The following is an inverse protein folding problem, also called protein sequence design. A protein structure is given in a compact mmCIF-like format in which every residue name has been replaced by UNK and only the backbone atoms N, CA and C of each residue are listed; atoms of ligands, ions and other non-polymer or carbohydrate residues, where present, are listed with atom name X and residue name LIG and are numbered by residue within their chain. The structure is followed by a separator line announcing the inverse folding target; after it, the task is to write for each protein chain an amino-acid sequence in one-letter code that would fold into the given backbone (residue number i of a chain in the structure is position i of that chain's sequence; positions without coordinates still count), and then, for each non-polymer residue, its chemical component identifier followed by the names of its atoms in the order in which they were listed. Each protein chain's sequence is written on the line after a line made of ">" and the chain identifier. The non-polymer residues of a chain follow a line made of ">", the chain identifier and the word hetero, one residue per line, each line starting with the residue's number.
data_IF_192680391828
#
_entry.id   IF_192680391828
#
_cell.length_a   1.000
_cell.length_b   1.000
_cell.length_c   1.000
_cell.angle_alpha   90.00
_cell.angle_beta   90.00
_cell.angle_gamma   90.00
#
_symmetry.space_group_name_H-M   'P 1'
#
loop_
_entity.id
_entity.type
_entity.pdbx_description
1 polymer ?
#
# COMPACT_ATOMS: atom_id res chain seq x y z
N UNK A 1 -33.04 51.32 10.64
CA UNK A 1 -33.70 50.95 11.76
C UNK A 1 -32.88 49.43 12.29
N UNK A 2 -32.55 49.63 13.52
CA UNK A 2 -31.28 48.44 14.27
C UNK A 2 -32.13 46.99 14.27
N UNK A 3 -31.85 45.92 13.89
CA UNK A 3 -31.82 44.79 15.30
C UNK A 3 -30.42 44.21 14.52
N UNK A 4 -29.69 43.86 15.85
CA UNK A 4 -28.46 42.73 16.18
C UNK A 4 -28.87 41.66 16.80
N UNK A 5 -28.76 40.32 16.61
CA UNK A 5 -29.31 39.34 16.59
C UNK A 5 -27.76 38.70 17.58
N UNK A 6 -27.91 38.40 18.74
CA UNK A 6 -26.70 38.23 19.63
C UNK A 6 -26.46 37.01 20.06
N UNK A 7 -25.49 35.76 19.60
CA UNK A 7 -25.73 34.32 19.99
C UNK A 7 -25.05 34.26 21.42
N UNK A 8 -25.10 33.84 22.79
CA UNK A 8 -24.53 34.07 23.83
C UNK A 8 -23.88 32.51 23.99
N UNK A 9 -22.59 33.44 24.13
CA UNK A 9 -21.43 32.37 24.69
C UNK A 9 -21.83 31.51 26.25
N UNK A 10 -21.80 30.25 26.33
CA UNK A 10 -21.99 29.34 27.86
C UNK A 10 -20.47 29.03 28.04
N UNK A 11 -19.80 30.19 29.09
CA UNK A 11 -18.78 29.92 29.56
C UNK A 11 -18.95 28.56 30.66
N UNK A 12 -18.41 27.39 31.14
CA UNK A 12 -18.42 26.70 31.93
C UNK A 12 -16.91 26.91 32.69
N UNK A 13 -17.04 27.25 33.95
CA UNK A 13 -16.32 26.93 34.95
C UNK A 13 -16.28 26.48 35.79
N UNK A 14 -15.37 25.89 36.67
CA UNK A 14 -15.00 25.20 37.67
C UNK A 14 -15.19 23.50 38.10
N UNK A 15 -14.11 22.96 38.54
CA UNK A 15 -12.94 23.25 39.71
C UNK A 15 -11.32 22.63 39.62
N UNK A 16 -10.29 22.99 40.07
CA UNK A 16 -9.27 22.67 39.98
C UNK A 16 -9.53 21.70 41.57
N UNK A 17 -8.87 20.68 41.95
CA UNK A 17 -8.45 19.85 42.96
C UNK A 17 -6.87 19.78 43.21
N UNK A 18 -7.05 20.14 44.07
CA UNK A 18 -4.91 19.73 44.67
C UNK A 18 -5.14 18.91 45.50
N UNK A 19 -4.23 17.58 45.64
CA UNK A 19 -4.16 17.04 46.76
C UNK A 19 -2.68 16.31 46.71
N UNK A 20 -1.92 17.09 47.81
CA UNK A 20 -0.85 17.19 48.05
C UNK A 20 -0.57 16.04 49.40
N UNK A 21 -0.19 15.44 49.09
CA UNK A 21 0.40 14.39 50.39
C UNK A 21 1.81 14.36 50.48
N UNK A 22 2.56 14.21 51.47
CA UNK A 22 3.81 14.34 51.91
C UNK A 22 4.02 12.96 52.48
N UNK A 23 5.69 12.74 52.09
CA UNK A 23 6.78 11.30 52.82
C UNK A 23 6.26 10.58 53.27
N UNK A 24 7.15 9.60 53.14
CA UNK A 24 8.46 9.09 54.03
C UNK A 24 9.34 7.71 53.58
N UNK A 25 10.30 7.95 53.92
CA UNK A 25 11.89 7.43 53.34
C UNK A 25 11.89 5.93 54.24
N UNK A 26 12.69 5.14 53.37
CA UNK A 26 13.31 4.11 53.99
C UNK A 26 14.26 4.03 52.91
N UNK A 27 15.78 3.56 53.47
CA UNK A 27 16.93 4.11 52.82
C UNK A 27 17.95 2.62 53.26
N UNK A 28 18.46 1.76 53.06
CA UNK A 28 19.84 1.07 53.30
C UNK A 28 20.47 0.33 51.69
N UNK A 29 21.66 1.29 52.03
CA UNK A 29 22.81 0.89 51.48
C UNK A 29 24.10 0.05 52.30
N UNK A 30 25.16 -0.54 51.31
CA UNK A 30 26.51 -0.45 51.69
C UNK A 30 27.12 -1.82 50.79
N UNK A 31 28.30 -1.34 49.96
CA UNK A 31 29.50 -0.79 50.83
C UNK A 31 30.43 -2.28 50.62
N UNK A 32 31.54 -2.60 50.30
CA UNK A 32 32.83 -1.74 49.54
C UNK A 32 33.99 -2.96 49.24
N UNK A 33 34.08 -2.67 47.77
CA UNK A 33 36.18 -2.74 47.53
C UNK A 33 36.69 -4.02 48.40
N UNK A 34 37.74 -5.46 47.42
CA UNK A 34 38.43 -4.68 46.83
C UNK A 34 39.25 -5.87 45.90
N UNK A 35 39.73 -5.57 44.69
CA UNK A 35 41.83 -5.95 44.62
C UNK A 35 41.58 -6.94 43.54
N UNK A 36 42.94 -6.76 42.38
CA UNK A 36 43.13 -6.90 41.25
C UNK A 36 43.86 -8.38 40.87
N UNK A 37 43.52 -8.52 39.65
CA UNK A 37 44.74 -8.87 38.99
C UNK A 37 44.51 -9.54 37.40
N UNK A 38 44.98 -9.49 36.72
CA UNK A 38 44.90 -9.25 35.02
C UNK A 38 45.01 -11.01 34.64
N UNK A 39 44.42 -10.81 33.46
CA UNK A 39 44.12 -11.82 33.07
C UNK A 39 43.41 -11.97 31.42
N UNK A 40 44.43 -11.04 30.29
CA UNK A 40 43.95 -10.91 29.01
C UNK A 40 42.54 -12.87 28.58
N UNK A 41 41.83 -12.05 27.92
CA UNK A 41 40.64 -12.93 27.06
C UNK A 41 40.23 -11.81 26.25
N UNK A 42 40.50 -11.89 24.96
CA UNK A 42 39.85 -12.01 23.70
C UNK A 42 38.39 -12.46 24.24
N UNK A 43 37.37 -11.49 24.05
CA UNK A 43 35.55 -12.00 24.15
C UNK A 43 35.09 -11.56 23.01
N UNK A 44 35.73 -11.67 22.04
CA UNK A 44 34.79 -11.75 20.25
C UNK A 44 33.16 -12.03 21.21
N UNK A 45 32.34 -11.10 21.58
CA UNK A 45 31.34 -10.78 21.34
C UNK A 45 30.48 -10.66 20.28
N UNK A 46 30.67 -12.45 20.20
CA UNK A 46 29.33 -13.08 19.07
C UNK A 46 28.12 -12.57 19.25
N UNK A 47 27.53 -11.54 18.91
CA UNK A 47 26.35 -11.23 18.80
C UNK A 47 25.65 -12.58 17.82
N UNK A 48 25.06 -13.66 19.17
CA UNK A 48 24.05 -14.71 18.19
C UNK A 48 22.94 -13.50 17.89
N UNK A 49 22.75 -13.08 16.28
CA UNK A 49 21.57 -12.76 16.17
C UNK A 49 20.23 -13.70 16.37
N UNK A 50 19.72 -13.88 18.01
CA UNK A 50 18.32 -14.20 18.32
C UNK A 50 17.43 -14.15 17.18
N UNK A 51 17.19 -15.18 16.52
CA UNK A 51 16.14 -14.98 14.99
C UNK A 51 15.01 -14.67 15.97
N UNK A 52 14.17 -13.78 15.97
CA UNK A 52 12.82 -13.56 16.30
C UNK A 52 12.38 -13.99 15.07
N UNK A 53 11.67 -14.84 15.24
CA UNK A 53 10.39 -14.91 13.82
C UNK A 53 9.11 -14.42 14.28
N UNK A 54 9.33 -13.65 13.39
CA UNK A 54 7.89 -13.35 12.44
C UNK A 54 6.83 -14.37 12.97
N UNK A 55 5.98 -14.19 13.54
CA UNK A 55 4.56 -15.40 12.34
C UNK A 55 4.30 -15.38 10.76
N UNK A 56 5.39 -16.40 10.43
CA UNK A 56 5.04 -16.13 8.91
C UNK A 56 3.86 -16.09 8.61
N UNK A 57 3.92 -16.72 7.01
CA UNK A 57 2.40 -16.40 6.28
C UNK A 57 1.38 -17.56 6.87
N UNK A 58 0.87 -16.84 7.39
CA UNK A 58 -0.68 -17.61 7.60
C UNK A 58 -1.98 -17.63 6.60
N UNK A 59 -1.69 -18.55 5.46
CA UNK A 59 -2.31 -19.09 4.64
C UNK A 59 -4.25 -18.75 5.29
N UNK A 60 -4.38 -18.97 6.43
CA UNK A 60 -5.94 -19.37 6.89
C UNK A 60 -6.40 -17.24 6.77
N UNK A 61 -5.77 -16.30 6.85
CA UNK A 61 -6.15 -15.24 6.89
C UNK A 61 -6.51 -15.14 5.45
N UNK A 62 -6.32 -15.39 4.23
CA UNK A 62 -7.05 -14.98 2.96
C UNK A 62 -8.17 -15.55 3.01
N UNK A 63 -9.31 -14.07 2.36
CA UNK A 63 -10.63 -14.08 2.42
C UNK A 63 -11.15 -15.54 1.68
N UNK A 64 -12.49 -16.18 1.73
CA UNK A 64 -12.75 -17.15 1.30
C UNK A 64 -12.82 -16.38 -0.38
N UNK A 65 -12.04 -17.56 -1.10
CA UNK A 65 -12.23 -16.98 -2.54
C UNK A 65 -11.07 -15.84 -3.14
N UNK A 66 -10.33 -15.93 -2.22
CA UNK A 66 -8.97 -15.09 -2.16
C UNK A 66 -8.66 -15.69 -3.39
N UNK A 67 -8.41 -17.31 -2.92
CA UNK A 67 -7.05 -17.77 -3.84
C UNK A 67 -7.57 -18.33 -4.89
N UNK A 68 -7.41 -18.31 -5.92
CA UNK A 68 -7.71 -19.36 -7.30
C UNK A 68 -7.97 -20.89 -6.63
N UNK A 69 -6.63 -20.83 -6.09
CA UNK A 69 -6.79 -22.59 -5.31
C UNK A 69 -5.81 -22.90 -4.16
N UNK A 70 -6.19 -23.72 -3.54
CA UNK A 70 -4.96 -24.17 -2.44
C UNK A 70 -3.37 -23.51 -2.67
N UNK A 71 -3.57 -23.06 -1.46
CA UNK A 71 -2.23 -22.82 -1.45
C UNK A 71 -1.10 -23.76 -1.05
N UNK A 72 -0.17 -24.09 -1.82
CA UNK A 72 0.93 -25.04 -1.73
C UNK A 72 1.81 -24.95 -1.37
N UNK A 73 3.07 -25.52 -1.03
CA UNK A 73 4.51 -25.51 -0.52
C UNK A 73 5.22 -26.02 -1.44
N UNK A 74 6.81 -25.34 -1.81
CA UNK A 74 7.51 -26.33 -2.92
C UNK A 74 9.12 -25.75 -1.81
N UNK A 75 10.01 -26.11 -2.74
CA UNK A 75 11.32 -25.90 -2.15
C UNK A 75 11.76 -24.92 -3.19
N UNK A 76 12.30 -23.36 -2.50
CA UNK A 76 12.99 -22.30 -2.76
C UNK A 76 13.99 -22.01 -2.46
N UNK A 77 14.72 -21.16 -3.08
CA UNK A 77 16.08 -20.58 -2.88
C UNK A 77 15.97 -18.54 -3.02
N UNK A 78 16.31 -18.37 -1.81
CA UNK A 78 15.79 -16.83 -1.00
C UNK A 78 17.00 -16.24 -2.32
N UNK A 79 17.03 -14.73 -2.00
CA UNK A 79 17.75 -14.37 -2.64
C UNK A 79 19.45 -13.76 -2.07
N UNK A 80 19.75 -14.51 -0.91
CA UNK A 80 20.66 -14.60 -0.60
C UNK A 80 21.52 -16.08 -1.07
N UNK A 81 20.81 -16.98 -1.26
CA UNK A 81 21.33 -18.15 -1.80
C UNK A 81 20.87 -19.52 -0.77
N UNK A 82 19.98 -18.86 0.50
CA UNK A 82 19.49 -19.69 1.18
C UNK A 82 18.16 -20.28 0.79
N UNK A 83 18.34 -21.97 0.78
CA UNK A 83 17.65 -22.76 0.75
C UNK A 83 16.21 -23.04 2.08
N UNK A 84 15.11 -22.86 0.93
CA UNK A 84 14.03 -22.87 2.47
C UNK A 84 12.82 -23.31 1.47
N UNK A 85 11.00 -23.22 2.17
CA UNK A 85 10.50 -24.01 1.72
C UNK A 85 9.56 -22.51 1.56
N UNK A 86 9.48 -22.56 0.45
CA UNK A 86 8.16 -21.25 -0.25
C UNK A 86 6.32 -21.56 -0.38
N UNK A 87 5.71 -20.84 0.26
CA UNK A 87 4.43 -20.90 -0.11
C UNK A 87 4.00 -20.61 -2.13
N UNK A 88 3.31 -21.44 -2.34
CA UNK A 88 2.84 -20.83 -3.84
C UNK A 88 1.67 -20.67 -3.62
N UNK A 89 1.28 -19.32 -4.08
CA UNK A 89 0.06 -18.64 -3.71
C UNK A 89 -0.25 -18.04 -4.92
N UNK A 90 -1.61 -18.98 -5.54
CA UNK A 90 -2.05 -18.09 -6.69
C UNK A 90 -3.28 -17.35 -6.23
N UNK A 91 -3.41 -16.06 -6.48
CA UNK A 91 -4.43 -15.08 -5.83
C UNK A 91 -5.23 -15.17 -7.02
N UNK A 92 -6.54 -14.66 -6.45
CA UNK A 92 -8.05 -14.74 -7.48
C UNK A 92 -8.18 -13.39 -8.65
N UNK A 93 -7.43 -12.58 -8.26
CA UNK A 93 -7.24 -11.21 -9.66
C UNK A 93 -7.86 -10.36 -9.41
N UNK A 94 -8.97 -10.89 -8.58
CA UNK A 94 -10.06 -9.64 -8.15
C UNK A 94 -10.32 -9.73 -6.62
N UNK A 95 -10.73 -9.02 -5.93
CA UNK A 95 -10.92 -8.74 -4.39
C UNK A 95 -12.57 -8.84 -4.23
N UNK A 96 -11.97 -9.48 -3.14
CA UNK A 96 -13.56 -10.35 -2.70
C UNK A 96 -13.88 -9.81 -1.84
N UNK A 97 -13.76 -8.57 -1.31
CA UNK A 97 -14.12 -7.98 -0.16
C UNK A 97 -15.35 -6.96 -0.69
N UNK A 98 -15.10 -6.29 -1.80
CA UNK A 98 -15.82 -5.05 -2.32
C UNK A 98 -16.05 -5.31 -3.99
N UNK A 99 -16.81 -4.69 -4.41
CA UNK A 99 -16.99 -4.54 -5.78
C UNK A 99 -16.51 -3.57 -6.30
N UNK A 100 -15.82 -3.92 -7.26
CA UNK A 100 -13.99 -2.63 -8.26
C UNK A 100 -15.04 -1.85 -8.99
N UNK A 101 -14.62 -0.93 -8.91
CA UNK A 101 -15.27 0.67 -9.41
C UNK A 101 -16.18 1.28 -8.30
N UNK A 102 -16.57 2.28 -8.57
CA UNK A 102 -16.47 3.00 -9.51
C UNK A 102 -15.03 3.71 -10.35
N UNK A 103 -14.60 4.09 -11.26
CA UNK A 103 -13.54 4.57 -11.69
C UNK A 103 -13.85 5.89 -12.36
N UNK A 104 -14.05 6.56 -13.33
CA UNK A 104 -14.33 7.81 -14.17
C UNK A 104 -15.44 8.10 -13.98
N UNK A 105 -16.33 9.36 -13.13
CA UNK A 105 -17.28 9.75 -13.92
C UNK A 105 -18.04 10.54 -14.83
N UNK A 106 -19.08 10.19 -15.15
CA UNK A 106 -19.38 10.35 -16.43
C UNK A 106 -19.78 11.85 -17.28
N UNK A 107 -20.26 12.97 -15.96
CA UNK A 107 -20.48 13.95 -16.34
C UNK A 107 -19.66 14.86 -15.50
N UNK A 108 -18.80 16.23 -15.71
CA UNK A 108 -18.68 17.01 -14.70
C UNK A 108 -19.27 17.68 -13.64
N UNK A 109 -21.07 17.16 -13.55
CA UNK A 109 -21.83 17.60 -12.68
C UNK A 109 -21.47 16.26 -11.79
N UNK A 110 -21.33 15.04 -11.65
CA UNK A 110 -21.03 14.25 -10.99
C UNK A 110 -20.38 14.36 -9.78
N UNK A 111 -20.42 13.84 -8.46
CA UNK A 111 -20.00 13.83 -7.57
C UNK A 111 -18.78 12.38 -7.16
N UNK A 112 -17.83 12.50 -6.19
CA UNK A 112 -16.78 11.58 -5.53
C UNK A 112 -18.11 10.22 -5.66
N UNK A 113 -18.97 10.27 -5.21
CA UNK A 113 -19.46 8.83 -5.54
C UNK A 113 -19.79 8.14 -6.90
N UNK A 114 -19.95 8.95 -7.80
CA UNK A 114 -19.52 8.36 -9.30
C UNK A 114 -18.36 8.13 -10.15
N UNK A 115 -17.14 8.45 -9.37
CA UNK A 115 -15.21 7.97 -9.64
C UNK A 115 -15.11 7.30 -8.78
N UNK A 116 -13.92 7.17 -8.65
CA UNK A 116 -13.06 6.32 -7.80
C UNK A 116 -12.34 7.89 -7.43
N UNK A 117 -10.77 7.58 -7.72
CA UNK A 117 -9.65 8.47 -6.89
C UNK A 117 -8.56 8.00 -7.71
N UNK A 118 -8.02 9.86 -7.36
CA UNK A 118 -6.72 9.59 -8.57
C UNK A 118 -5.89 10.02 -7.36
N UNK A 119 -4.36 9.20 -7.54
CA UNK A 119 -3.27 10.20 -6.39
C UNK A 119 -1.97 10.36 -7.68
N UNK A 120 -1.18 11.47 -7.33
CA UNK A 120 0.01 11.87 -8.29
C UNK A 120 1.30 12.03 -7.85
N UNK A 121 1.20 11.47 -6.32
CA UNK A 121 2.54 11.56 -5.85
C UNK A 121 2.51 12.69 -4.43
N UNK A 122 1.80 13.82 -4.41
CA UNK A 122 1.20 14.84 -4.04
C UNK A 122 0.32 15.20 -3.24
N UNK A 123 -0.39 14.73 -3.65
CA UNK A 123 -1.97 13.82 -3.16
C UNK A 123 -3.22 13.33 -3.53
N UNK A 124 -4.41 13.30 -2.33
CA UNK A 124 -5.02 12.06 -2.90
C UNK A 124 -6.36 13.01 -3.36
N UNK A 125 -7.21 12.58 -4.49
CA UNK A 125 -8.46 13.30 -5.67
C UNK A 125 -9.56 12.10 -5.43
N UNK A 126 -10.59 12.86 -5.16
CA UNK A 126 -11.77 11.97 -6.37
C UNK A 126 -11.94 12.62 -6.91
N UNK A 127 -12.16 11.65 -7.97
CA UNK A 127 -12.44 11.92 -9.58
C UNK A 127 -13.46 12.67 -9.95
N UNK A 128 -14.30 13.55 -9.36
CA UNK A 128 -15.77 13.95 -9.47
C UNK A 128 -15.28 15.05 -10.60
N UNK A 129 -16.62 15.71 -10.80
CA UNK A 129 -17.13 17.06 -11.71
C UNK A 129 -16.11 18.06 -11.39
N UNK A 130 -15.79 18.49 -10.09
CA UNK A 130 -14.87 20.05 -10.02
C UNK A 130 -13.55 19.30 -10.23
N UNK A 131 -12.77 17.82 -9.91
CA UNK A 131 -11.51 17.28 -9.92
C UNK A 131 -11.39 17.60 -11.67
N UNK A 132 -12.01 17.02 -12.24
CA UNK A 132 -12.16 16.91 -13.71
C UNK A 132 -11.90 18.08 -14.47
N UNK A 133 -12.56 19.35 -13.64
CA UNK A 133 -12.54 20.80 -14.42
C UNK A 133 -11.17 21.89 -13.87
N UNK A 134 -11.17 21.05 -12.53
CA UNK A 134 -9.97 21.58 -11.70
C UNK A 134 -8.68 21.05 -12.19
N UNK A 135 -8.56 20.28 -13.23
CA UNK A 135 -7.29 19.65 -13.81
C UNK A 135 -6.22 20.77 -14.41
N UNK A 136 -6.78 21.99 -15.01
CA UNK A 136 -6.02 22.90 -16.10
C UNK A 136 -5.46 23.45 -14.25
N UNK A 137 -6.31 23.96 -13.61
CA UNK A 137 -5.10 24.60 -12.42
C UNK A 137 -4.94 23.87 -11.84
N UNK A 138 -4.76 22.53 -11.52
CA UNK A 138 -4.20 21.71 -10.55
C UNK A 138 -2.79 21.64 -11.17
N UNK A 139 -2.72 21.34 -12.85
CA UNK A 139 -1.40 20.65 -12.96
C UNK A 139 -0.61 22.79 -13.57
N UNK A 140 -1.12 23.47 -13.55
CA UNK A 140 -0.86 24.76 -14.17
C UNK A 140 -0.94 24.63 -15.74
N UNK A 141 -1.54 24.15 -16.00
CA UNK A 141 -1.56 23.94 -17.61
C UNK A 141 -3.03 23.71 -18.83
N UNK A 142 -3.50 24.65 -19.22
CA UNK A 142 -4.32 25.15 -20.19
C UNK A 142 -4.88 23.93 -21.19
N UNK A 143 -3.90 22.90 -21.70
CA UNK A 143 -4.02 21.72 -22.31
C UNK A 143 -4.99 20.59 -21.57
N UNK A 144 -4.95 20.44 -20.16
CA UNK A 144 -6.37 19.89 -19.55
C UNK A 144 -7.45 19.84 -20.09
N UNK A 145 -8.10 18.93 -20.73
CA UNK A 145 -10.13 19.66 -21.17
C UNK A 145 -9.96 18.20 -21.06
N UNK A 146 -10.60 17.45 -20.28
CA UNK A 146 -11.09 15.75 -20.27
C UNK A 146 -12.58 15.66 -20.46
N UNK A 147 -12.95 17.02 -20.70
CA UNK A 147 -14.41 16.83 -21.02
C UNK A 147 -15.21 17.56 -22.34
N UNK A 148 -16.35 17.14 -22.51
CA UNK A 148 -16.37 17.90 -24.07
C UNK A 148 -17.41 19.24 -24.07
N UNK A 149 -18.18 19.58 -24.75
CA UNK A 149 -19.08 21.18 -24.85
C UNK A 149 -20.24 20.91 -23.78
N UNK A 150 -20.82 19.63 -23.86
CA UNK A 150 -21.65 19.26 -23.34
C UNK A 150 -21.80 18.73 -21.39
N UNK A 151 -20.42 19.01 -21.24
CA UNK A 151 -19.73 18.32 -20.27
C UNK A 151 -19.57 17.10 -19.79
N UNK A 152 -19.54 16.46 -20.75
CA UNK A 152 -19.65 14.28 -20.74
C UNK A 152 -18.24 14.57 -20.65
N UNK A 153 -17.58 13.55 -19.67
CA UNK A 153 -16.11 12.92 -19.34
C UNK A 153 -15.66 12.03 -20.67
N UNK A 154 -14.77 12.42 -20.93
CA UNK A 154 -14.18 11.86 -22.12
C UNK A 154 -13.25 10.93 -21.35
N UNK A 155 -13.96 9.50 -21.35
CA UNK A 155 -13.73 8.09 -20.73
C UNK A 155 -13.17 7.38 -21.58
N UNK A 156 -12.67 6.19 -21.39
CA UNK A 156 -12.15 4.89 -22.53
C UNK A 156 -13.53 4.15 -22.39
N UNK A 157 -14.13 3.87 -23.60
CA UNK A 157 -15.24 3.28 -23.85
C UNK A 157 -15.38 2.24 -24.41
N UNK A 158 -13.93 1.56 -24.78
CA UNK A 158 -14.27 0.27 -25.79
C UNK A 158 -12.53 -0.86 -25.09
N UNK A 159 -12.52 -1.41 -24.97
CA UNK A 159 -11.53 -2.79 -25.10
C UNK A 159 -9.99 -1.98 -25.67
N UNK A 160 -10.33 -1.39 -27.19
CA UNK A 160 -9.33 -1.07 -27.52
C UNK A 160 -8.71 -0.05 -27.48
N UNK A 161 -9.94 1.00 -27.13
CA UNK A 161 -9.14 2.62 -26.16
C UNK A 161 -8.61 1.82 -24.76
N UNK A 162 -9.31 0.83 -24.01
CA UNK A 162 -8.69 0.54 -23.32
C UNK A 162 -7.08 -0.01 -23.39
N UNK A 163 -6.90 -0.70 -23.99
CA UNK A 163 -5.22 -0.90 -24.87
C UNK A 163 -4.90 0.00 -25.62
N UNK A 164 -5.23 0.49 -26.03
CA UNK A 164 -4.65 2.22 -26.44
C UNK A 164 -4.08 3.14 -25.40
N UNK A 165 -4.70 3.41 -24.32
CA UNK A 165 -4.53 4.16 -23.18
C UNK A 165 -3.45 3.35 -22.31
N UNK A 166 -3.50 2.26 -21.76
CA UNK A 166 -2.83 1.03 -21.37
C UNK A 166 -1.97 0.73 -21.42
N UNK A 167 -0.73 1.60 -22.60
CA UNK A 167 0.50 1.30 -22.83
C UNK A 167 1.53 2.27 -22.72
N UNK A 168 2.67 2.52 -22.85
CA UNK A 168 4.03 3.27 -22.28
C UNK A 168 3.63 4.83 -23.33
N UNK A 169 3.41 4.36 -25.08
CA UNK A 169 3.23 5.01 -25.77
C UNK A 169 1.57 5.00 -26.17
N UNK A 170 1.17 6.17 -25.08
CA UNK A 170 -0.46 6.36 -25.35
C UNK A 170 -0.95 7.14 -26.29
N UNK A 171 -1.81 6.18 -27.32
CA UNK A 171 -2.58 6.66 -28.39
C UNK A 171 -2.89 8.53 -28.58
N UNK A 172 -2.44 8.93 -29.20
CA UNK A 172 -2.59 10.22 -29.21
C UNK A 172 -4.68 11.03 -29.13
N UNK A 173 -5.19 10.26 -29.63
CA UNK A 173 -6.50 9.99 -29.85
C UNK A 173 -7.17 10.09 -28.34
N UNK A 174 -6.36 9.25 -27.35
CA UNK A 174 -7.24 9.05 -26.00
C UNK A 174 -6.33 10.37 -25.10
N UNK A 175 -5.39 11.06 -25.74
CA UNK A 175 -4.91 12.58 -24.74
C UNK A 175 -6.34 12.89 -24.28
N UNK A 176 -6.13 13.96 -23.06
CA UNK A 176 -7.40 14.20 -22.56
C UNK A 176 -8.73 13.29 -21.96
N UNK A 177 -7.90 12.03 -21.60
CA UNK A 177 -9.26 10.74 -21.31
C UNK A 177 -9.03 10.47 -19.77
N UNK A 178 -10.21 10.08 -19.11
CA UNK A 178 -10.25 9.40 -17.82
C UNK A 178 -10.03 7.62 -18.75
N UNK A 179 -9.01 6.98 -18.21
CA UNK A 179 -8.56 5.77 -18.31
C UNK A 179 -9.53 4.94 -17.47
N UNK A 180 -10.65 4.50 -17.85
CA UNK A 180 -11.40 3.40 -17.10
C UNK A 180 -11.01 1.68 -17.55
N UNK A 181 -10.70 0.90 -16.88
CA UNK A 181 -10.37 -0.45 -17.02
C UNK A 181 -11.56 -1.61 -16.57
N UNK A 182 -12.23 -2.31 -17.17
CA UNK A 182 -13.47 -3.15 -17.14
C UNK A 182 -13.22 -4.52 -16.87
N UNK A 183 -13.46 -5.43 -16.32
CA UNK A 183 -12.97 -6.86 -15.64
C UNK A 183 -13.98 -7.47 -17.48
N UNK A 184 -15.14 -7.18 -18.17
CA UNK A 184 -15.25 -7.54 -19.17
C UNK A 184 -14.53 -7.74 -20.82
N UNK A 185 -13.51 -6.38 -20.28
CA UNK A 185 -12.80 -6.43 -21.24
C UNK A 185 -11.19 -6.97 -20.91
N UNK A 186 -11.06 -8.08 -19.54
CA UNK A 186 -10.18 -9.14 -19.50
C UNK A 186 -9.68 -9.62 -20.60
N UNK A 187 -8.66 -10.59 -21.04
CA UNK A 187 -8.74 -12.13 -21.30
C UNK A 187 -9.99 -13.00 -20.96
N UNK A 188 -11.12 -13.26 -22.08
CA UNK A 188 -12.15 -14.04 -21.55
C UNK A 188 -12.87 -13.11 -20.97
N UNK A 189 -13.08 -12.25 -20.21
CA UNK A 189 -14.17 -11.47 -19.69
C UNK A 189 -13.52 -12.17 -18.27
N UNK A 190 -13.00 -13.02 -17.21
CA UNK A 190 -12.69 -13.07 -16.61
C UNK A 190 -11.46 -12.58 -15.90
N UNK A 191 -11.29 -12.40 -14.04
CA UNK A 191 -9.88 -11.93 -13.54
C UNK A 191 -8.67 -12.39 -13.81
N UNK A 192 -7.57 -11.93 -14.17
CA UNK A 192 -5.93 -12.71 -13.70
C UNK A 192 -5.31 -12.83 -12.77
N UNK A 193 -5.70 -14.57 -12.78
CA UNK A 193 -5.01 -14.79 -11.55
C UNK A 193 -3.64 -14.34 -11.75
N UNK A 194 -3.00 -14.70 -10.39
CA UNK A 194 -1.29 -14.57 -10.43
C UNK A 194 -1.27 -15.13 -9.38
N UNK A 195 0.17 -16.10 -9.83
CA UNK A 195 0.80 -16.85 -8.74
C UNK A 195 2.07 -16.23 -8.42
N UNK A 196 2.61 -15.83 -7.08
CA UNK A 196 3.55 -16.01 -6.25
C UNK A 196 4.27 -16.79 -5.49
N UNK A 197 5.51 -16.58 -5.06
CA UNK A 197 6.35 -17.48 -3.97
C UNK A 197 6.73 -16.81 -2.86
N UNK A 198 6.55 -16.83 -1.71
CA UNK A 198 6.65 -16.47 -0.85
C UNK A 198 7.11 -16.71 0.49
N UNK A 199 8.25 -16.99 0.64
CA UNK A 199 8.34 -17.89 2.00
C UNK A 199 7.73 -18.07 2.98
N UNK A 200 7.84 -19.32 3.56
CA UNK A 200 6.68 -19.71 5.12
C UNK A 200 7.44 -19.01 5.60
N UNK A 201 8.68 -19.09 6.24
CA UNK A 201 9.29 -18.26 7.32
C UNK A 201 9.78 -17.25 6.57
N UNK A 202 9.51 -15.98 7.43
CA UNK A 202 10.42 -14.79 6.71
C UNK A 202 11.53 -14.71 7.15
N UNK A 203 12.71 -14.14 6.30
CA UNK A 203 14.32 -13.41 7.08
C UNK A 203 14.24 -12.72 6.63
N UNK A 204 15.11 -11.84 7.74
CA UNK A 204 15.93 -10.20 7.86
C UNK A 204 17.02 -10.63 6.90
N UNK A 205 16.92 -9.37 5.78
CA UNK A 205 18.03 -9.68 4.98
C UNK A 205 19.45 -8.53 5.69
N UNK A 206 20.11 -8.38 5.39
CA UNK A 206 21.37 -7.62 5.55
C UNK A 206 21.18 -6.06 5.29
N UNK A 207 20.53 -6.24 4.32
CA UNK A 207 20.07 -4.61 3.67
C UNK A 207 18.82 -4.57 3.36
N UNK A 208 17.62 -3.48 3.12
CA UNK A 208 16.71 -3.85 2.69
C UNK A 208 16.94 -3.64 1.16
N UNK A 209 15.67 -3.69 0.49
CA UNK A 209 16.08 -3.84 -0.82
C UNK A 209 14.42 -3.64 -1.54
N UNK A 210 14.48 -3.04 -3.00
CA UNK A 210 13.43 -2.81 -3.67
C UNK A 210 13.16 -4.09 -4.98
N UNK A 211 11.25 -4.82 -4.93
CA UNK A 211 11.36 -5.11 -6.28
C UNK A 211 11.36 -4.72 -7.15
N UNK A 212 11.56 -5.35 -8.23
CA UNK A 212 11.03 -5.20 -9.91
C UNK A 212 10.14 -5.22 -10.45
N UNK A 213 8.70 -5.86 -8.97
CA UNK A 213 7.96 -6.31 -9.83
C UNK A 213 6.80 -6.16 -8.33
N UNK A 214 5.57 -7.25 -8.36
CA UNK A 214 4.81 -7.00 -7.27
C UNK A 214 5.95 -7.09 -5.85
N UNK A 215 5.32 -6.21 -5.50
CA UNK A 215 5.08 -5.88 -3.66
C UNK A 215 5.05 -6.40 -2.22
N UNK A 216 3.57 -7.32 -2.73
CA UNK A 216 2.75 -8.09 -1.68
C UNK A 216 1.24 -8.98 -2.31
N UNK A 217 0.67 -9.33 -1.68
CA UNK A 217 -0.43 -10.09 -1.92
C UNK A 217 -1.19 -9.31 -1.00
N UNK A 218 -2.66 -8.64 -1.51
CA UNK A 218 -3.49 -8.64 -0.18
C UNK A 218 -4.84 -9.54 -0.08
N UNK A 219 -4.73 -9.78 1.45
CA UNK A 219 -5.51 -11.08 1.81
C UNK A 219 -7.16 -11.33 1.06
N UNK A 220 -7.24 -10.32 0.23
CA UNK A 220 -8.49 -10.55 -0.47
C UNK A 220 -8.64 -10.84 -1.64
N UNK A 221 -7.42 -11.00 -2.28
CA UNK A 221 -7.10 -11.66 -3.80
C UNK A 221 -6.35 -11.12 -4.66
N UNK A 222 -5.46 -9.79 -4.73
CA UNK A 222 -5.21 -8.71 -5.52
C UNK A 222 -3.63 -8.60 -5.30
N UNK A 223 -2.81 -8.46 -6.45
CA UNK A 223 -1.45 -8.25 -5.97
C UNK A 223 -1.23 -6.78 -5.88
N UNK A 224 -0.20 -6.29 -4.78
CA UNK A 224 -0.09 -4.94 -4.86
C UNK A 224 1.19 -4.94 -5.95
N UNK A 225 1.27 -4.22 -6.28
CA UNK A 225 1.84 -3.30 -7.79
C UNK A 225 3.03 -2.26 -7.14
N UNK A 226 4.09 -2.17 -8.18
CA UNK A 226 5.02 -1.31 -7.93
C UNK A 226 4.40 0.22 -8.23
N UNK A 227 4.77 1.05 -7.64
CA UNK A 227 4.00 2.60 -8.04
C UNK A 227 3.94 3.18 -9.41
N UNK A 228 2.45 3.10 -9.83
CA UNK A 228 1.91 3.54 -11.40
C UNK A 228 2.51 4.63 -11.79
N UNK A 229 3.10 4.50 -13.04
CA UNK A 229 3.64 5.53 -13.77
C UNK A 229 3.39 7.19 -13.65
N UNK A 230 2.92 7.63 -12.60
CA UNK A 230 2.12 9.26 -12.84
C UNK A 230 3.09 10.19 -13.47
N UNK A 231 4.09 10.30 -13.60
CA UNK A 231 5.03 11.50 -14.71
C UNK A 231 4.68 10.66 -15.92
N UNK A 232 4.48 9.43 -16.49
CA UNK A 232 4.12 9.37 -17.70
C UNK A 232 2.82 9.05 -18.12
N UNK A 233 1.79 9.31 -16.99
CA UNK A 233 0.74 9.16 -17.44
C UNK A 233 0.45 11.06 -17.67
N UNK A 234 0.74 11.71 -16.41
CA UNK A 234 -0.01 13.36 -16.85
C UNK A 234 1.03 13.63 -17.70
N UNK A 235 2.26 13.41 -18.40
CA UNK A 235 2.55 13.64 -19.91
C UNK A 235 2.05 13.31 -21.21
N UNK A 236 1.34 12.35 -20.86
CA UNK A 236 -0.03 11.92 -22.14
C UNK A 236 -1.21 12.50 -22.14
N UNK A 237 -1.57 13.88 -20.96
CA UNK A 237 -2.62 14.70 -20.57
C UNK A 237 -3.56 12.73 -20.52
N UNK A 238 -3.41 12.18 -19.59
CA UNK A 238 -4.45 10.92 -18.82
C UNK A 238 -4.59 11.28 -17.44
N UNK A 239 -5.57 10.40 -17.15
CA UNK A 239 -5.73 9.74 -15.69
C UNK A 239 -6.02 8.46 -15.20
N UNK A 240 -5.15 7.72 -15.05
CA UNK A 240 -5.38 6.57 -15.09
C UNK A 240 -6.41 6.15 -13.39
N UNK A 241 -7.23 6.45 -13.66
CA UNK A 241 -8.49 6.38 -12.54
C UNK A 241 -7.95 4.98 -11.85
N UNK A 242 -7.90 4.85 -10.38
CA UNK A 242 -8.09 3.40 -9.30
C UNK A 242 -9.97 4.52 -8.81
N UNK A 243 -10.43 3.36 -8.40
CA UNK A 243 -11.28 3.12 -7.65
C UNK A 243 -11.03 3.28 -6.25
N UNK A 244 -11.94 3.45 -5.28
CA UNK A 244 -12.00 4.18 -4.13
C UNK A 244 -11.01 3.12 -2.56
N UNK A 245 -11.03 1.87 -3.45
CA UNK A 245 -10.12 1.23 -2.57
C UNK A 245 -8.37 1.13 -3.17
N UNK A 246 -8.60 1.75 -4.09
CA UNK A 246 -7.11 2.16 -4.87
C UNK A 246 -6.48 1.32 -5.63
N UNK A 247 -7.32 0.55 -6.51
CA UNK A 247 -6.91 -0.22 -7.30
C UNK A 247 -7.67 0.01 -8.42
N UNK A 248 -6.96 -0.52 -9.87
CA UNK A 248 -7.55 -0.81 -10.68
C UNK A 248 -7.14 -1.93 -11.41
N UNK A 249 -7.89 -2.25 -13.25
CA UNK A 249 -7.48 -2.76 -13.63
C UNK A 249 -6.29 -2.39 -14.63
N UNK A 250 -5.47 -3.28 -15.58
CA UNK A 250 -4.93 -3.45 -16.47
C UNK A 250 -4.94 -4.45 -17.58
N UNK A 251 -4.85 -4.57 -18.79
CA UNK A 251 -5.48 -5.70 -19.90
C UNK A 251 -4.69 -6.75 -19.52
N UNK A 252 -3.46 -6.67 -19.11
CA UNK A 252 -2.62 -7.60 -19.18
C UNK A 252 -2.24 -8.05 -17.56
N UNK A 253 -2.25 -7.44 -16.71
CA UNK A 253 -1.74 -7.73 -14.97
C UNK A 253 -3.56 -7.93 -14.58
N UNK A 254 -4.36 -7.63 -15.12
CA UNK A 254 -5.70 -7.56 -14.62
C UNK A 254 -6.15 -6.62 -13.29
N UNK A 255 -6.89 -6.47 -12.46
CA UNK A 255 -7.46 -6.04 -11.26
C UNK A 255 -5.52 -6.03 -10.20
N UNK A 256 -5.37 -4.64 -9.78
CA UNK A 256 -4.01 -4.78 -9.32
C UNK A 256 -4.35 -3.32 -8.26
N UNK A 257 -3.06 -3.74 -6.86
CA UNK A 257 -3.43 -2.27 -5.76
C UNK A 257 -2.30 -1.13 -5.86
N UNK A 258 -2.24 -0.10 -5.89
CA UNK A 258 -1.73 0.46 -6.33
C UNK A 258 -1.44 1.69 -4.59
N UNK A 259 -2.41 1.76 -4.08
CA UNK A 259 -2.86 2.64 -2.75
C UNK A 259 -3.60 1.41 -1.93
N UNK A 260 -3.00 1.90 -0.46
CA UNK A 260 -3.79 1.12 0.80
C UNK A 260 -4.44 2.53 1.15
N UNK A 261 -5.81 2.39 1.26
CA UNK A 261 -7.18 3.25 1.84
C UNK A 261 -8.20 2.67 2.10
N UNK A 262 -8.66 1.37 2.76
CA UNK A 262 -9.28 0.87 4.14
C UNK A 262 -10.33 -0.05 3.31
N UNK A 263 -10.25 -1.12 2.92
CA UNK A 263 -11.46 -2.08 1.93
C UNK A 263 -11.36 -3.37 2.50
N UNK A 264 -10.21 -3.94 2.43
CA UNK A 264 -9.61 -5.49 2.68
C UNK A 264 -8.93 -5.82 3.76
N UNK A 265 -9.31 -4.90 4.78
CA UNK A 265 -8.52 -4.71 6.49
C UNK A 265 -9.58 -6.35 6.76
N UNK A 266 -8.45 -7.08 8.10
CA UNK A 266 -9.17 -7.86 8.83
C UNK A 266 -9.73 -7.02 9.95
N UNK A 267 -10.71 -7.72 10.60
CA UNK A 267 -11.66 -6.97 11.64
C UNK A 267 -11.00 -6.51 12.94
N UNK A 268 -9.84 -7.65 12.97
CA UNK A 268 -8.63 -7.23 14.66
C UNK A 268 -7.74 -6.20 13.90
N UNK A 269 -7.40 -5.77 14.79
CA UNK A 269 -6.50 -4.63 15.17
C UNK A 269 -6.05 -4.61 16.85
N UNK A 270 -4.89 -4.57 17.21
CA UNK A 270 -4.50 -4.69 18.18
C UNK A 270 -4.18 -3.61 18.90
N UNK A 271 -3.81 -3.47 19.74
CA UNK A 271 -3.49 -2.00 21.04
C UNK A 271 -2.00 -1.14 20.23
N UNK A 272 -2.62 -0.29 19.51
CA UNK A 272 -1.84 0.01 19.02
C UNK A 272 -1.02 0.45 17.64
N UNK A 273 -1.53 -0.72 17.23
CA UNK A 273 -1.53 -1.06 15.78
C UNK A 273 -2.73 -0.84 14.48
N UNK A 274 -2.56 -0.70 13.41
CA UNK A 274 -3.64 -0.62 12.38
C UNK A 274 -4.44 -1.76 11.86
N UNK A 275 -5.26 -1.96 11.22
CA UNK A 275 -5.45 -3.80 10.63
C UNK A 275 -4.65 -4.04 9.64
N UNK A 276 -4.38 -5.42 9.87
CA UNK A 276 -3.64 -6.41 8.33
C UNK A 276 -4.33 -6.50 6.83
N UNK A 277 -3.69 -6.07 5.97
CA UNK A 277 -4.87 -6.66 4.67
C UNK A 277 -3.64 -7.28 3.98
N UNK A 278 -2.65 -6.98 4.20
CA UNK A 278 -1.72 -8.08 2.91
C UNK A 278 -0.62 -8.92 3.66
N UNK A 279 0.53 -9.58 2.67
CA UNK A 279 1.50 -10.40 2.99
C UNK A 279 2.49 -9.43 2.11
N UNK A 280 3.65 -9.12 2.21
CA UNK A 280 4.96 -8.99 1.23
C UNK A 280 5.12 -10.12 0.46
N UNK A 281 6.14 -9.69 -0.24
CA UNK A 281 6.69 -10.67 -1.13
C UNK A 281 7.98 -11.60 -0.43
N UNK A 282 8.38 -11.11 0.69
CA UNK A 282 9.51 -11.60 1.85
C UNK A 282 8.62 -12.48 2.76
N UNK A 283 7.15 -11.76 2.74
CA UNK A 283 6.76 -13.11 4.03
C UNK A 283 6.14 -12.03 4.80
N UNK A 284 6.74 -10.99 4.89
CA UNK A 284 6.21 -10.35 6.41
C UNK A 284 4.91 -9.56 5.96
N UNK A 285 3.72 -9.32 7.38
CA UNK A 285 2.76 -8.98 7.53
C UNK A 285 2.84 -7.69 6.61
N UNK A 286 1.50 -6.98 6.07
CA UNK A 286 1.37 -5.40 5.69
C UNK A 286 0.29 -4.98 6.73
N UNK A 287 0.49 -3.75 7.17
CA UNK A 287 -0.63 -3.25 7.67
C UNK A 287 -1.08 -1.84 7.46
N UNK A 288 -2.19 -1.26 7.79
CA UNK A 288 -2.50 -0.41 7.08
C UNK A 288 -2.24 1.23 6.94
N UNK A 289 -2.06 1.84 6.52
CA UNK A 289 -1.02 3.03 7.03
C UNK A 289 -1.40 3.89 8.04
N UNK A 290 -0.28 4.37 9.39
CA UNK A 290 -0.55 4.58 10.45
C UNK A 290 -1.02 5.85 10.21
N UNK A 291 -1.77 6.22 11.25
CA UNK A 291 -2.62 7.97 11.37
C UNK A 291 -1.39 8.48 11.67
N UNK A 292 -0.72 8.57 12.93
CA UNK A 292 0.80 9.35 13.07
C UNK A 292 2.12 8.49 13.06
N UNK A 293 2.70 8.55 11.97
CA UNK A 293 3.60 7.66 11.73
C UNK A 293 5.29 7.65 13.08
N UNK A 294 4.88 9.11 13.10
CA UNK A 294 6.10 9.91 14.22
C UNK A 294 6.10 9.34 15.30
N UNK A 295 4.87 8.75 15.90
CA UNK A 295 4.55 8.27 17.51
C UNK A 295 5.57 7.13 17.19
N UNK A 296 5.68 6.37 16.48
CA UNK A 296 6.13 5.14 16.58
C UNK A 296 7.52 5.11 16.16
N UNK A 297 8.35 3.87 15.96
CA UNK A 297 10.21 4.30 15.83
C UNK A 297 10.19 3.02 14.82
N UNK A 298 9.68 3.69 13.19
CA UNK A 298 9.69 3.08 12.16
C UNK A 298 11.32 2.85 11.61
N UNK A 299 11.68 1.80 10.93
CA UNK A 299 12.41 1.64 9.97
C UNK A 299 12.33 1.87 8.99
N UNK A 300 13.81 1.90 7.65
CA UNK A 300 13.61 2.90 6.65
C UNK A 300 12.52 1.88 5.43
N UNK A 301 11.90 1.11 6.10
CA UNK A 301 10.32 0.67 5.22
C UNK A 301 9.25 0.52 5.97
N UNK A 302 9.54 1.67 6.27
CA UNK A 302 8.21 1.88 7.28
C UNK A 302 7.56 0.65 8.17
N UNK A 303 8.59 0.04 8.53
CA UNK A 303 8.35 -1.08 9.50
C UNK A 303 8.80 -1.05 10.83
N UNK A 304 8.49 -1.89 11.78
CA UNK A 304 8.75 -2.13 13.13
C UNK A 304 8.17 -3.47 13.83
N UNK A 305 9.16 -3.78 14.98
CA UNK A 305 8.35 -4.76 15.64
C UNK A 305 8.33 -5.11 16.47
N UNK A 306 6.97 -5.85 17.17
CA UNK A 306 6.08 -5.81 18.49
C UNK A 306 6.12 -7.24 19.25
N UNK A 307 5.79 -7.64 20.18
CA UNK A 307 5.89 -8.56 21.14
C UNK A 307 4.47 -9.28 20.18
N UNK A 308 3.51 -8.84 19.97
CA UNK A 308 2.28 -9.44 19.23
C UNK A 308 2.46 -10.14 18.21
N UNK A 309 3.04 -9.09 17.22
CA UNK A 309 2.88 -9.19 15.25
C UNK A 309 4.62 -9.38 15.14
N UNK A 310 5.42 -9.45 15.96
CA UNK A 310 6.54 -9.67 15.04
C UNK A 310 7.23 -8.24 14.21
N UNK A 311 8.08 -8.72 13.37
CA UNK A 311 8.19 -7.47 12.39
C UNK A 311 6.92 -7.69 11.81
N UNK A 312 6.69 -6.31 11.16
CA UNK A 312 5.87 -5.44 10.13
C UNK A 312 5.57 -4.40 9.18
N UNK A 313 5.25 -4.31 8.40
CA UNK A 313 5.08 -3.26 7.64
C UNK A 313 3.98 -2.38 8.03
N UNK A 314 4.13 -1.13 7.82
CA UNK A 314 2.54 -0.21 8.04
C UNK A 314 2.61 0.08 6.21
N UNK A 315 1.92 0.25 5.58
CA UNK A 315 1.74 1.01 4.06
C UNK A 315 1.85 2.23 4.14
N UNK A 316 2.26 2.84 2.62
CA UNK A 316 2.33 4.46 2.77
C UNK A 316 1.19 4.99 2.96
N UNK A 317 0.71 6.09 3.01
CA UNK A 317 -0.20 6.62 2.80
C UNK A 317 -0.44 7.03 1.22
N UNK A 318 -2.00 6.88 0.62
CA UNK A 318 -2.14 6.60 -0.55
C UNK A 318 -1.29 7.52 -1.69
N UNK A 319 -0.94 9.04 -1.20
CA UNK A 319 -0.55 9.69 -1.66
C UNK A 319 0.88 9.43 -2.51
N UNK A 320 1.27 8.81 -1.69
CA UNK A 320 3.28 8.41 -1.77
C UNK A 320 2.76 7.45 -3.34
N UNK A 321 1.77 7.01 -3.82
CA UNK A 321 1.92 6.29 -4.83
C UNK A 321 2.80 4.87 -4.78
N UNK A 322 2.54 4.47 -3.38
CA UNK A 322 3.61 3.31 -3.18
C UNK A 322 3.15 2.26 -2.30
N UNK A 323 2.50 1.44 -2.20
CA UNK A 323 2.29 0.68 -0.99
C UNK A 323 2.75 0.21 -0.06
N UNK A 324 4.33 -0.15 -0.45
CA UNK A 324 5.56 -0.94 0.62
C UNK A 324 6.65 -0.32 -0.06
N UNK A 325 7.03 0.44 0.84
CA UNK A 325 8.70 1.65 0.61
C UNK A 325 9.76 0.56 0.56
N UNK A 326 9.62 -0.34 1.08
CA UNK A 326 10.89 -1.72 0.45
C UNK A 326 10.80 -3.10 1.79
N UNK A 327 11.44 -3.91 1.07
CA UNK A 327 11.47 -5.08 1.76
C UNK A 327 12.78 -5.38 2.44
N UNK A 328 12.70 -5.38 3.95
CA UNK A 328 13.74 -5.86 5.07
C UNK A 328 14.14 -7.12 5.02
N UNK A 329 13.15 -7.80 4.38
CA UNK A 329 13.61 -9.33 4.18
C UNK A 329 14.23 -9.66 3.00
N UNK A 330 14.30 -11.25 3.17
CA UNK A 330 14.97 -12.11 2.13
C UNK A 330 13.80 -12.68 1.49
N UNK A 331 13.79 -12.29 -0.50
CA UNK A 331 12.58 -12.39 -1.04
C UNK A 331 13.02 -13.81 -2.11
N UNK A 332 11.96 -14.56 -2.53
CA UNK A 332 12.58 -15.58 -3.47
C UNK A 332 13.27 -15.55 -4.69
N UNK A 333 14.68 -15.86 -4.65
CA UNK A 333 15.69 -15.51 -6.09
C UNK A 333 14.85 -15.90 -7.24
N UNK A 334 15.11 -14.79 -8.56
CA UNK A 334 15.25 -15.10 -9.46
C UNK A 334 12.51 -14.91 -9.43
N UNK A 335 12.21 -14.95 -8.29
CA UNK A 335 10.72 -14.24 -8.77
C UNK A 335 10.46 -12.69 -8.98
N UNK A 336 11.41 -12.77 -10.40
CA UNK A 336 10.32 -11.85 -11.16
C UNK A 336 8.51 -12.21 -11.11
N UNK A 337 8.09 -11.73 -10.93
CA UNK A 337 6.46 -11.76 -10.93
C UNK A 337 6.53 -11.55 -12.71
N UNK A 338 5.01 -11.70 -13.21
CA UNK A 338 4.69 -11.48 -14.35
C UNK A 338 4.02 -10.00 -13.75
N UNK A 339 4.95 -8.94 -13.99
CA UNK A 339 4.63 -7.24 -13.57
C UNK A 339 5.58 -6.81 -13.87
N UNK A 340 5.97 -6.75 -14.90
CA UNK A 340 7.33 -6.13 -15.85
C UNK A 340 6.88 -5.07 -16.92
N UNK A 341 5.84 -4.48 -17.32
CA UNK A 341 5.52 -3.63 -17.92
C UNK A 341 6.92 -3.57 -19.36
N UNK A 342 7.11 -3.90 -20.25
CA UNK A 342 8.36 -4.34 -21.20
C UNK A 342 9.32 -2.56 -21.05
N UNK A 343 10.31 -2.89 -20.74
CA UNK A 343 11.63 -2.05 -20.34
C UNK A 343 11.53 -0.50 -21.04
N UNK A 344 11.45 0.66 -20.59
CA UNK A 344 11.31 1.86 -21.09
C UNK A 344 12.30 2.07 -22.46
N UNK A 345 11.50 1.87 -23.50
CA UNK A 345 12.73 2.09 -25.03
C UNK A 345 13.21 2.75 -25.00
N UNK A 346 14.59 2.58 -24.75
CA UNK A 346 16.11 3.61 -25.37
C UNK A 346 15.38 4.06 -26.26
N UNK A 347 15.72 5.31 -26.06
CA UNK A 347 15.35 6.43 -27.90
C UNK A 347 16.73 5.70 -28.37
N UNK A 348 16.28 5.67 -29.87
CA UNK A 348 17.11 6.02 -30.98
C UNK A 348 16.88 7.04 -32.23
#
# INVERSE_FOLDING_TARGET
>A
MKTKLLTRIRRVQVASLVLAFLLLLSACGSGDSSTTTDGSGDTTVTSTAETMSSSGVDVGLFFDGALAEDATTEACILSDGTETTCYRITVAGDPVTYETGPFCPETIADSADAGGIWFDGNGVYDIDGDFIVGLADLYDDDNWMMYDEDGNVLVTETLEEFEAAARPDVDPALQNHCVEGRLEWLEGGEPISTTVLIPVEPVLADSASTTNGNLGVTLDGVVIAASAPVDAILAAYTIAAFDDCGGHYNPFDGYHLHGAVGCSELDEISEGDTAMFAYAMDGFPVFSPLHDADAFDLDECNGHETEEHGYHYHANGAEENQVIECLIGKTVAGAEGPGGGPPAGGGG
#
